data_IF_581047525489
#
_entry.id   IF_581047525489
#
_cell.length_a   1.000
_cell.length_b   1.000
_cell.length_c   1.000
_cell.angle_alpha   90.00
_cell.angle_beta   90.00
_cell.angle_gamma   90.00
#
_symmetry.space_group_name_H-M   'P 1'
#
loop_
_entity.id
_entity.type
_entity.pdbx_description
1 polymer ?
#
# COMPACT_ATOMS: atom_id res chain seq x y z
N UNK A 1 25.63 37.13 -17.09
CA UNK A 1 25.09 36.56 -16.40
C UNK A 1 24.23 35.34 -16.84
N UNK A 2 23.94 34.59 -17.81
CA UNK A 2 22.64 33.79 -18.21
C UNK A 2 22.34 33.15 -17.18
N UNK A 3 21.00 33.29 -16.88
CA UNK A 3 19.79 32.08 -15.50
C UNK A 3 19.43 31.08 -16.23
N UNK A 4 20.36 29.82 -16.28
CA UNK A 4 20.10 28.55 -17.27
C UNK A 4 18.49 28.49 -16.43
N UNK A 5 17.88 27.87 -17.05
CA UNK A 5 16.04 27.43 -17.46
C UNK A 5 16.26 26.16 -16.24
N UNK A 6 15.72 26.77 -15.62
CA UNK A 6 14.99 25.61 -14.35
C UNK A 6 13.84 24.17 -14.99
N UNK A 7 14.46 23.53 -14.97
CA UNK A 7 13.84 22.08 -15.91
C UNK A 7 12.36 22.21 -15.03
N UNK A 8 11.85 23.11 -16.00
CA UNK A 8 9.97 22.62 -15.22
C UNK A 8 9.55 21.11 -15.10
N UNK A 9 9.09 20.92 -13.96
CA UNK A 9 8.45 19.08 -14.08
C UNK A 9 6.89 19.43 -14.64
N UNK A 10 6.73 18.49 -15.24
CA UNK A 10 5.33 18.07 -16.12
C UNK A 10 4.25 16.68 -15.39
N UNK A 11 3.17 16.53 -15.26
CA UNK A 11 2.45 15.92 -14.70
C UNK A 11 2.17 15.12 -16.04
N UNK A 12 2.37 13.74 -16.15
CA UNK A 12 2.28 13.28 -17.17
C UNK A 12 0.72 12.70 -16.80
N UNK A 13 0.16 13.11 -16.42
CA UNK A 13 -1.47 11.99 -16.17
C UNK A 13 -2.39 13.46 -17.13
N UNK A 14 -2.00 14.49 -17.06
CA UNK A 14 -2.46 15.77 -17.61
C UNK A 14 -2.30 15.77 -18.45
N UNK A 15 -3.58 15.59 -19.82
CA UNK A 15 -4.12 16.20 -21.43
C UNK A 15 -3.13 17.52 -21.59
N UNK A 16 -3.58 18.53 -21.00
CA UNK A 16 -3.18 19.38 -21.01
C UNK A 16 -1.91 20.00 -20.44
N UNK A 17 -0.75 20.12 -20.91
CA UNK A 17 0.38 20.91 -19.95
C UNK A 17 0.49 22.13 -19.62
N UNK A 18 -0.49 22.21 -19.17
CA UNK A 18 -1.20 23.55 -18.47
C UNK A 18 0.16 24.67 -18.38
N UNK A 19 0.81 24.12 -16.77
CA UNK A 19 1.49 25.15 -16.28
C UNK A 19 2.78 23.98 -15.64
N UNK A 20 3.78 23.77 -16.17
CA UNK A 20 5.17 23.40 -15.68
C UNK A 20 5.24 23.21 -13.82
N UNK A 21 5.72 22.65 -13.15
CA UNK A 21 6.10 22.70 -11.63
C UNK A 21 7.27 23.12 -11.36
N UNK A 22 7.56 24.09 -10.26
CA UNK A 22 9.38 24.03 -10.19
C UNK A 22 9.74 23.15 -9.63
N UNK A 23 9.26 22.24 -8.27
CA UNK A 23 10.16 21.27 -7.75
C UNK A 23 9.14 19.94 -7.97
N UNK A 24 9.28 18.88 -7.59
CA UNK A 24 9.30 17.43 -7.75
C UNK A 24 7.78 17.26 -6.49
N UNK A 25 8.09 18.39 -4.92
CA UNK A 25 7.02 18.60 -4.27
C UNK A 25 5.67 18.97 -4.73
N UNK A 26 6.06 19.98 -5.40
CA UNK A 26 4.97 20.71 -6.72
C UNK A 26 3.61 19.48 -6.92
N UNK A 27 5.00 18.65 -7.97
CA UNK A 27 4.01 18.09 -8.91
C UNK A 27 3.18 16.57 -8.01
N UNK A 28 4.16 16.61 -7.03
CA UNK A 28 3.17 14.92 -6.43
C UNK A 28 2.07 15.47 -5.50
N UNK A 29 2.20 17.00 -5.00
CA UNK A 29 1.15 17.40 -4.04
C UNK A 29 -0.08 17.52 -5.40
N UNK A 30 -0.10 18.04 -6.57
CA UNK A 30 -0.74 18.15 -7.55
C UNK A 30 -1.32 16.46 -8.12
N UNK A 31 -0.60 15.74 -8.18
CA UNK A 31 -1.00 14.64 -8.23
C UNK A 31 -1.82 13.93 -7.36
N UNK A 32 -1.10 13.91 -6.07
CA UNK A 32 -2.40 13.62 -4.45
C UNK A 32 -3.88 14.25 -4.57
N UNK A 33 -3.82 15.87 -5.51
CA UNK A 33 -5.45 16.43 -5.25
C UNK A 33 -5.83 15.98 -6.41
N UNK A 34 -5.09 16.13 -7.53
CA UNK A 34 -6.08 16.19 -8.77
C UNK A 34 -6.36 14.44 -9.37
N UNK A 35 -5.47 13.76 -8.87
CA UNK A 35 -5.33 12.28 -9.58
C UNK A 35 -5.37 11.29 -8.35
N UNK A 36 -6.12 10.91 -7.45
CA UNK A 36 -5.86 10.23 -6.46
C UNK A 36 -6.42 9.07 -6.54
N UNK A 37 -7.68 8.83 -7.21
CA UNK A 37 -8.36 8.06 -7.95
C UNK A 37 -7.41 6.99 -9.47
N UNK A 38 -6.14 7.60 -10.25
CA UNK A 38 -5.46 7.34 -11.26
C UNK A 38 -4.78 6.17 -10.52
N UNK A 39 -4.83 4.73 -11.56
CA UNK A 39 -4.04 3.49 -11.06
C UNK A 39 -3.67 3.28 -12.22
N UNK A 40 -3.68 3.91 -13.21
CA UNK A 40 -3.37 3.25 -14.48
C UNK A 40 -1.68 2.70 -14.39
N UNK A 41 -1.00 1.22 -14.64
CA UNK A 41 -0.19 0.34 -14.10
C UNK A 41 1.07 1.11 -15.59
N UNK A 42 2.26 1.31 -14.99
CA UNK A 42 3.18 1.93 -16.08
C UNK A 42 3.69 0.48 -16.88
N UNK A 43 3.76 0.76 -18.26
CA UNK A 43 3.65 -0.46 -19.32
C UNK A 43 5.12 -0.95 -19.37
N UNK A 44 5.92 -0.25 -18.47
CA UNK A 44 7.43 -1.41 -18.16
C UNK A 44 7.29 -2.21 -17.21
N UNK A 45 6.12 -2.66 -16.28
CA UNK A 45 6.02 -3.16 -15.79
C UNK A 45 6.00 -5.01 -16.13
N UNK A 46 6.86 -6.16 -15.66
CA UNK A 46 7.01 -7.06 -16.39
C UNK A 46 6.37 -8.39 -15.33
N UNK A 47 6.18 -9.61 -16.13
CA UNK A 47 5.28 -10.83 -15.28
C UNK A 47 6.76 -11.04 -14.29
N UNK A 48 6.63 -11.43 -13.36
CA UNK A 48 7.08 -12.13 -12.31
C UNK A 48 6.85 -13.61 -11.91
N UNK A 49 8.04 -14.59 -12.02
CA UNK A 49 7.34 -15.84 -11.94
C UNK A 49 6.69 -16.22 -10.53
N UNK A 50 5.80 -16.98 -10.66
CA UNK A 50 4.84 -17.49 -9.18
C UNK A 50 5.74 -17.84 -7.94
N UNK A 51 7.07 -18.72 -8.07
CA UNK A 51 7.88 -18.60 -6.95
C UNK A 51 8.47 -17.93 -6.13
N UNK A 52 8.94 -16.60 -7.32
CA UNK A 52 9.19 -15.03 -6.51
C UNK A 52 8.26 -14.34 -5.71
N UNK A 53 7.13 -14.82 -6.37
CA UNK A 53 5.75 -14.13 -5.68
C UNK A 53 5.15 -14.61 -4.99
N UNK A 54 5.55 -16.19 -4.47
CA UNK A 54 5.34 -17.06 -3.28
C UNK A 54 6.07 -16.79 -2.31
N UNK A 55 7.44 -16.33 -2.28
CA UNK A 55 8.90 -16.15 -1.50
C UNK A 55 7.98 -14.49 -1.11
N UNK A 56 7.51 -14.00 -1.87
CA UNK A 56 7.56 -12.57 -1.27
C UNK A 56 6.50 -12.33 -0.29
N UNK A 57 5.31 -12.86 -0.83
CA UNK A 57 4.25 -13.29 0.40
C UNK A 57 4.24 -13.91 1.91
N UNK A 58 5.18 -15.01 1.78
CA UNK A 58 5.87 -15.47 2.62
C UNK A 58 7.07 -14.30 3.73
N UNK A 59 7.47 -13.67 3.56
CA UNK A 59 8.53 -12.58 3.52
C UNK A 59 7.50 -11.09 4.40
N UNK A 60 6.28 -10.74 3.50
CA UNK A 60 5.52 -10.43 3.90
C UNK A 60 4.78 -10.56 5.28
N UNK A 61 4.21 -11.58 5.21
CA UNK A 61 3.46 -12.81 6.16
C UNK A 61 4.74 -12.21 7.31
N UNK A 62 5.98 -12.89 7.40
CA UNK A 62 6.99 -13.21 8.48
C UNK A 62 7.12 -11.70 9.02
N UNK A 63 7.37 -10.50 8.13
CA UNK A 63 7.70 -9.31 9.03
C UNK A 63 6.37 -8.50 9.72
N UNK A 64 5.27 -8.86 8.70
CA UNK A 64 4.01 -8.61 9.97
C UNK A 64 3.87 -9.20 10.68
N UNK A 65 3.90 -10.58 11.03
CA UNK A 65 4.00 -11.27 12.22
C UNK A 65 5.13 -11.00 13.38
N UNK A 66 5.99 -10.55 13.08
CA UNK A 66 7.27 -9.76 14.03
C UNK A 66 6.37 -8.58 14.55
N UNK A 67 6.04 -7.51 13.93
CA UNK A 67 5.41 -7.14 14.76
C UNK A 67 4.10 -7.04 15.88
N UNK A 68 3.81 -7.90 14.80
CA UNK A 68 2.06 -8.65 16.34
C UNK A 68 2.98 -9.34 17.69
N UNK A 69 3.44 -8.20 18.61
CA UNK A 69 4.66 -8.61 20.04
C UNK A 69 2.92 -8.77 21.30
N UNK A 70 3.53 -9.76 21.60
CA UNK A 70 2.32 -9.87 22.80
C UNK A 70 2.95 -8.86 24.31
N UNK A 71 3.20 -7.85 24.21
CA UNK A 71 2.97 -6.63 25.06
C UNK A 71 1.92 -5.79 25.02
N UNK A 72 1.03 -5.38 25.73
CA UNK A 72 0.02 -3.85 25.41
C UNK A 72 0.65 -3.02 25.29
N UNK A 73 1.76 -2.59 25.44
CA UNK A 73 2.17 -1.15 24.88
C UNK A 73 2.77 -1.34 23.29
N UNK A 74 2.57 -2.86 22.75
CA UNK A 74 2.61 -2.26 21.14
C UNK A 74 1.00 -2.66 20.32
N UNK A 75 0.11 -2.27 21.06
CA UNK A 75 -0.89 -2.10 20.54
C UNK A 75 -1.16 -0.58 19.65
N UNK A 76 -1.89 -0.96 18.71
CA UNK A 76 -1.66 0.27 17.59
C UNK A 76 -1.25 -0.13 16.52
N UNK A 77 -1.49 1.10 15.36
CA UNK A 77 -0.99 1.09 14.27
C UNK A 77 0.68 0.47 14.09
N UNK A 78 0.84 -0.48 13.41
CA UNK A 78 2.18 -1.12 13.02
C UNK A 78 1.99 -0.96 11.71
N UNK A 79 3.67 -0.60 11.09
CA UNK A 79 4.33 -0.12 10.15
C UNK A 79 5.57 -0.89 9.97
N UNK A 80 5.71 -1.20 8.54
CA UNK A 80 6.83 -2.47 8.23
C UNK A 80 7.15 -1.87 6.81
N UNK A 81 8.46 -2.38 6.31
CA UNK A 81 9.30 -2.51 4.81
C UNK A 81 9.52 -3.50 4.60
N UNK A 82 9.28 -3.79 3.11
CA UNK A 82 10.52 -5.14 2.79
C UNK A 82 11.04 -4.28 1.30
N UNK A 83 11.92 -5.13 1.08
CA UNK A 83 12.72 -4.98 -0.51
C UNK A 83 12.10 -5.70 -1.33
N UNK A 84 11.49 -5.30 -2.15
CA UNK A 84 11.19 -5.94 -3.44
C UNK A 84 11.27 -5.37 -4.47
N UNK A 85 10.92 -5.97 -6.08
CA UNK A 85 10.84 -5.43 -6.93
C UNK A 85 9.79 -4.69 -7.56
N UNK A 86 9.83 -3.32 -7.98
CA UNK A 86 8.05 -3.35 -8.59
C UNK A 86 7.28 -4.15 -9.00
N UNK A 87 7.40 -5.31 -10.32
CA UNK A 87 6.95 -5.93 -10.59
C UNK A 87 6.68 -7.15 -9.90
N UNK A 88 6.82 -7.09 -8.84
CA UNK A 88 6.49 -8.41 -7.69
C UNK A 88 5.93 -7.55 -6.67
N UNK A 89 5.77 -6.79 -6.28
CA UNK A 89 4.66 -5.34 -6.05
C UNK A 89 3.36 -5.52 -6.82
N UNK A 90 3.45 -5.27 -7.87
CA UNK A 90 2.62 -5.29 -9.00
C UNK A 90 1.68 -6.58 -8.94
N UNK A 91 2.69 -7.26 -9.74
CA UNK A 91 2.34 -8.91 -9.28
C UNK A 91 1.76 -9.45 -8.34
N UNK A 92 1.90 -9.54 -7.07
CA UNK A 92 0.84 -9.25 -5.25
C UNK A 92 -0.42 -8.74 -5.74
N UNK A 93 -0.15 -7.47 -6.07
CA UNK A 93 -1.06 -6.74 -5.26
C UNK A 93 -2.26 -5.94 -6.72
N UNK A 94 -1.67 -5.85 -8.12
CA UNK A 94 -2.32 -5.00 -9.25
C UNK A 94 -3.78 -5.29 -8.96
N UNK A 95 -4.62 -6.29 -9.01
CA UNK A 95 -5.97 -6.14 -8.90
C UNK A 95 -6.72 -5.16 -7.37
N UNK A 96 -5.51 -4.74 -6.62
CA UNK A 96 -5.83 -4.01 -5.19
C UNK A 96 -5.47 -3.03 -5.28
N UNK A 97 -4.93 -2.51 -6.79
CA UNK A 97 -3.83 -0.89 -6.36
C UNK A 97 -4.79 0.07 -6.59
N UNK A 98 -5.54 0.96 -5.24
CA UNK A 98 -6.85 2.20 -5.25
C UNK A 98 -5.92 3.29 -6.17
N UNK A 99 -4.64 3.35 -5.84
CA UNK A 99 -3.92 4.78 -6.62
C UNK A 99 -2.84 3.78 -6.84
N UNK A 100 -2.11 4.76 -7.85
CA UNK A 100 -0.55 5.15 -8.70
C UNK A 100 -0.26 6.59 -8.57
N UNK A 101 1.13 6.45 -8.10
CA UNK A 101 1.31 7.99 -8.29
C UNK A 101 2.93 7.99 -9.04
N UNK A 102 2.87 8.72 -10.75
CA UNK A 102 3.36 8.61 -11.46
C UNK A 102 5.05 9.16 -11.01
N UNK A 103 4.72 10.66 -10.24
CA UNK A 103 5.55 11.13 -9.79
C UNK A 103 6.49 10.92 -8.41
N UNK A 104 5.48 9.86 -7.35
CA UNK A 104 6.13 9.26 -6.10
C UNK A 104 7.22 8.23 -6.80
N UNK A 105 6.41 7.24 -8.22
CA UNK A 105 6.78 6.20 -8.39
C UNK A 105 6.43 5.09 -7.02
N UNK A 106 4.84 5.66 -6.96
CA UNK A 106 4.56 4.44 -5.69
C UNK A 106 3.01 4.17 -5.79
N UNK A 107 2.62 3.02 -5.35
CA UNK A 107 1.87 2.87 -5.14
C UNK A 107 0.92 2.74 -3.81
N UNK A 108 -0.16 2.16 -4.13
CA UNK A 108 -1.34 2.08 -3.30
C UNK A 108 -2.51 1.53 -2.63
N UNK A 109 -2.69 0.48 -1.81
CA UNK A 109 -3.46 -0.53 -1.93
C UNK A 109 -4.57 -0.11 -0.21
N UNK A 110 -5.43 -0.36 -0.11
CA UNK A 110 -5.65 -0.01 1.30
C UNK A 110 -7.01 -1.24 1.28
N UNK A 111 -6.81 -1.49 2.28
CA UNK A 111 -7.77 -2.95 2.71
C UNK A 111 -9.00 -2.32 3.29
N UNK A 112 -9.94 -2.13 3.34
CA UNK A 112 -11.31 -2.04 5.22
C UNK A 112 -12.39 -2.42 4.93
N UNK A 113 -13.37 -2.62 5.80
CA UNK A 113 -14.42 -3.23 5.86
C UNK A 113 -14.24 -4.74 6.40
N UNK A 114 -15.37 -5.52 6.37
CA UNK A 114 -15.63 -7.04 7.46
C UNK A 114 -14.43 -7.98 6.72
N UNK A 115 -14.96 -7.73 4.67
CA UNK A 115 -13.91 -8.95 4.07
C UNK A 115 -12.62 -8.26 3.74
N UNK A 116 -11.89 -7.40 4.73
CA UNK A 116 -10.51 -6.82 4.48
C UNK A 116 -9.39 -8.21 4.35
N UNK A 117 -9.85 -8.57 5.86
CA UNK A 117 -9.03 -9.79 6.26
C UNK A 117 -8.76 -11.04 5.58
N UNK A 118 -9.90 -11.81 5.21
CA UNK A 118 -10.20 -12.69 4.11
C UNK A 118 -9.52 -12.17 3.04
N UNK A 119 -9.61 -10.84 2.20
CA UNK A 119 -9.28 -10.64 1.28
C UNK A 119 -7.75 -10.71 0.83
N UNK A 120 -7.12 -9.62 2.07
CA UNK A 120 -5.79 -10.19 2.42
C UNK A 120 -5.23 -11.35 2.60
N UNK A 121 -5.94 -12.64 3.22
CA UNK A 121 -5.54 -13.65 3.31
C UNK A 121 -5.28 -14.05 1.75
N UNK A 122 -5.98 -14.53 1.19
CA UNK A 122 -6.40 -14.81 -0.70
C UNK A 122 -5.30 -14.09 -1.11
N UNK A 123 -4.91 -12.82 -0.84
CA UNK A 123 -3.65 -12.08 -1.50
C UNK A 123 -2.22 -13.11 -1.12
N UNK A 124 -2.40 -13.22 0.02
CA UNK A 124 -1.32 -13.70 0.52
C UNK A 124 -1.08 -15.25 0.64
N UNK A 125 -2.19 -15.84 0.58
CA UNK A 125 -2.09 -17.11 0.23
C UNK A 125 -1.73 -17.80 1.59
N UNK A 126 -2.36 -17.81 2.66
CA UNK A 126 -2.56 -17.59 4.11
C UNK A 126 -3.04 -17.07 4.95
N UNK A 127 -4.49 -17.57 5.68
CA UNK A 127 -5.74 -17.25 5.93
C UNK A 127 -5.21 -17.17 7.56
N UNK A 128 -4.07 -17.22 8.13
CA UNK A 128 -3.80 -16.98 9.31
C UNK A 128 -2.48 -15.93 9.60
N UNK A 129 -2.15 -15.17 8.01
CA UNK A 129 -1.47 -14.31 8.15
C UNK A 129 -1.61 -13.30 8.97
N UNK A 130 -2.92 -12.72 9.92
CA UNK A 130 -2.47 -11.46 10.81
C UNK A 130 -2.32 -11.84 11.98
N UNK A 131 -1.94 -13.43 12.23
CA UNK A 131 -1.90 -13.49 13.51
C UNK A 131 -0.58 -14.54 14.15
N UNK A 132 0.08 -14.62 15.59
CA UNK A 132 1.11 -14.98 15.82
C UNK A 132 0.34 -15.68 17.58
N UNK A 133 0.96 -16.44 17.74
CA UNK A 133 0.28 -17.46 18.78
C UNK A 133 1.60 -17.50 19.33
N UNK A 134 1.76 -17.36 20.79
CA UNK A 134 3.00 -17.87 21.77
C UNK A 134 2.61 -18.63 22.31
N UNK A 135 1.77 -19.79 22.54
CA UNK A 135 1.55 -20.70 23.64
C UNK A 135 0.93 -20.78 24.34
N UNK A 136 0.43 -21.05 25.55
CA UNK A 136 -0.34 -21.10 26.42
C UNK A 136 -1.76 -19.93 26.93
N UNK A 137 -1.89 -20.18 25.47
CA UNK A 137 -3.56 -19.33 25.49
C UNK A 137 -3.19 -17.47 25.07
N UNK A 138 -1.76 -17.29 24.73
CA UNK A 138 -1.39 -15.97 24.31
C UNK A 138 -1.36 -16.13 22.61
N UNK A 139 -2.35 -15.31 22.47
CA UNK A 139 -2.48 -14.59 20.74
C UNK A 139 -2.33 -12.86 20.68
N UNK A 140 -1.47 -12.58 19.38
CA UNK A 140 -1.55 -11.23 18.69
C UNK A 140 -2.17 -11.24 17.25
N UNK A 141 -3.02 -10.20 17.22
CA UNK A 141 -3.27 -10.52 16.17
C UNK A 141 -3.42 -9.15 15.02
N UNK A 142 -3.60 -9.15 13.97
CA UNK A 142 -4.17 -7.70 13.19
C UNK A 142 -5.56 -7.86 13.27
N UNK A 143 -6.31 -6.29 13.51
CA UNK A 143 -7.42 -5.75 13.77
C UNK A 143 -7.41 -4.44 12.54
N UNK A 144 -8.45 -5.35 11.65
CA UNK A 144 -8.64 -4.21 10.64
C UNK A 144 -9.45 -3.17 11.09
N UNK A 145 -9.54 -1.74 10.56
CA UNK A 145 -10.45 -0.92 11.16
C UNK A 145 -11.75 -1.55 10.48
N UNK A 146 -12.80 -1.48 11.52
CA UNK A 146 -14.04 -1.88 11.25
C UNK A 146 -14.45 -0.32 11.74
N UNK A 147 -15.29 0.36 10.90
CA UNK A 147 -16.42 1.73 11.92
C UNK A 147 -16.72 1.27 12.64
N UNK A 148 -16.77 1.98 13.42
CA UNK A 148 -18.18 1.65 15.19
C UNK A 148 -19.20 2.02 14.09
N UNK A 149 -20.45 1.03 14.11
CA UNK A 149 -21.71 0.73 14.09
C UNK A 149 -21.89 1.89 15.23
N UNK A 150 -21.98 3.54 15.15
CA UNK A 150 -23.10 4.30 15.96
C UNK A 150 -24.35 3.17 16.29
N UNK A 151 -24.31 2.80 17.38
CA UNK A 151 -25.89 1.90 18.23
C UNK A 151 -26.35 3.38 17.84
N UNK A 152 -27.19 3.71 17.22
CA UNK A 152 -27.77 4.70 17.34
C UNK A 152 -29.61 4.47 18.48
N UNK A 153 -29.05 5.39 19.25
CA UNK A 153 -29.92 4.74 20.66
C UNK A 153 -31.11 4.62 20.77
N UNK A 154 -31.74 3.56 20.99
CA UNK A 154 -33.05 2.99 21.26
C UNK A 154 -33.68 3.94 22.62
N UNK A 155 -33.92 4.86 22.36
CA UNK A 155 -35.05 5.60 23.37
C UNK A 155 -36.56 4.77 22.99
#
# INVERSE_FOLDING_TARGET
MSTQDSTKLYCSICKRRAKGFKNRSGLQRHETLKHVSYNTLPSHVRSVPNSELSHLKKAIIKELQKRLKNHHTAVGKQVFSIHCSEDAFVGIFKNHITRYSPCGSSYFCSFKGEKAFEEVGKILDDENWGERNYGGGQLSFVRLHMPEVENSNYE
#
